data_IF_263739533864
#
_entry.id   IF_263739533864
#
_cell.length_a   1.000
_cell.length_b   1.000
_cell.length_c   1.000
_cell.angle_alpha   90.00
_cell.angle_beta   90.00
_cell.angle_gamma   90.00
#
_symmetry.space_group_name_H-M   'P 1'
#
loop_
_entity.id
_entity.type
_entity.pdbx_description
1 polymer ?
#
# COMPACT_ATOMS: atom_id res chain seq x y z
N UNK A 1 -14.63 4.35 3.80
CA UNK A 1 -14.39 4.74 2.48
C UNK A 1 -13.49 3.74 2.11
N UNK A 2 -14.09 3.07 1.26
CA UNK A 2 -13.07 2.26 0.34
C UNK A 2 -12.63 3.03 -0.88
N UNK A 3 -10.56 3.07 -0.70
CA UNK A 3 -10.82 3.67 -1.55
C UNK A 3 -10.57 3.51 -2.94
N UNK A 4 -11.45 3.16 -3.72
CA UNK A 4 -11.64 2.67 -5.14
C UNK A 4 -9.96 3.40 -5.88
N UNK A 5 -8.97 2.56 -6.61
CA UNK A 5 -7.65 3.04 -6.98
C UNK A 5 -7.92 2.23 -8.51
N UNK A 6 -7.43 3.22 -9.36
CA UNK A 6 -7.28 2.82 -11.07
C UNK A 6 -5.84 2.89 -11.44
N UNK A 7 -4.95 1.47 -11.25
CA UNK A 7 -4.18 1.56 -11.52
C UNK A 7 -3.38 1.97 -12.84
N UNK A 8 -2.35 2.55 -13.39
CA UNK A 8 -1.90 2.91 -14.77
C UNK A 8 -0.07 2.74 -14.58
N UNK A 9 0.21 2.22 -15.58
CA UNK A 9 1.79 2.81 -15.81
C UNK A 9 1.76 3.56 -16.57
N UNK A 10 2.61 4.68 -16.65
CA UNK A 10 2.70 5.56 -17.56
C UNK A 10 4.12 5.55 -18.56
N UNK A 11 4.60 4.45 -19.78
CA UNK A 11 5.79 4.92 -20.49
C UNK A 11 6.02 6.12 -21.67
N UNK A 12 6.56 7.06 -21.55
CA UNK A 12 7.02 8.20 -21.76
C UNK A 12 5.36 8.72 -21.75
N UNK A 13 4.96 9.15 -23.17
CA UNK A 13 3.29 9.56 -23.41
C UNK A 13 2.29 9.35 -23.10
N UNK A 14 2.30 7.87 -22.89
CA UNK A 14 1.63 7.06 -22.75
C UNK A 14 0.80 6.56 -21.45
N UNK A 15 -0.51 6.61 -21.05
CA UNK A 15 -0.83 5.52 -20.17
C UNK A 15 -0.99 4.53 -20.29
N UNK A 16 -0.52 3.12 -19.78
CA UNK A 16 -1.54 1.68 -19.94
C UNK A 16 -2.12 1.59 -19.02
N UNK A 17 -3.56 1.01 -18.67
CA UNK A 17 -4.46 0.99 -17.48
C UNK A 17 -4.91 -0.55 -17.92
N UNK A 18 -5.83 -0.27 -16.75
CA UNK A 18 -6.33 -1.92 -16.47
C UNK A 18 -7.32 -2.53 -17.54
N UNK A 19 -7.83 -1.57 -18.59
CA UNK A 19 -8.52 -1.87 -19.74
C UNK A 19 -7.48 -2.52 -20.77
N UNK A 20 -6.91 -1.45 -20.82
CA UNK A 20 -5.55 -1.71 -22.05
C UNK A 20 -5.05 -3.34 -21.73
N UNK A 21 -4.45 -4.01 -20.53
CA UNK A 21 -4.28 -4.86 -19.83
C UNK A 21 -5.15 -5.79 -20.24
N UNK A 22 -6.65 -5.58 -19.76
CA UNK A 22 -7.54 -6.35 -20.30
C UNK A 22 -7.46 -6.83 -22.06
N UNK A 23 -7.26 -6.25 -22.70
CA UNK A 23 -7.19 -6.29 -23.90
C UNK A 23 -6.06 -6.79 -24.51
N UNK A 24 -5.02 -6.52 -23.98
CA UNK A 24 -3.78 -7.74 -24.19
C UNK A 24 -3.95 -8.64 -23.86
N UNK A 25 -4.33 -9.07 -22.47
CA UNK A 25 -4.73 -10.50 -22.10
C UNK A 25 -5.79 -11.48 -23.25
N UNK A 26 -6.81 -10.89 -23.79
CA UNK A 26 -7.82 -11.14 -24.47
C UNK A 26 -7.39 -11.60 -25.34
N UNK A 27 -6.09 -10.99 -26.35
CA UNK A 27 -5.89 -10.84 -27.54
C UNK A 27 -4.92 -12.81 -27.53
N UNK A 28 -4.25 -12.62 -26.43
CA UNK A 28 -3.45 -14.00 -25.98
C UNK A 28 -4.40 -14.96 -25.99
N UNK A 29 -5.64 -14.89 -25.21
CA UNK A 29 -6.36 -16.14 -25.17
C UNK A 29 -7.31 -16.13 -26.09
N UNK A 30 -7.44 -15.57 -26.95
CA UNK A 30 -8.53 -15.57 -28.33
C UNK A 30 -7.52 -15.49 -29.18
N UNK A 31 -5.98 -15.16 -29.49
CA UNK A 31 -5.41 -15.72 -30.45
C UNK A 31 -5.60 -14.80 -31.65
N UNK A 32 -6.53 -13.67 -31.76
CA UNK A 32 -6.62 -12.66 -32.70
C UNK A 32 -7.58 -11.51 -31.93
N UNK A 33 -7.23 -10.36 -32.39
CA UNK A 33 -7.31 -9.09 -32.16
C UNK A 33 -9.45 -9.01 -32.47
N UNK A 34 -10.17 -9.96 -33.23
CA UNK A 34 -11.26 -9.67 -33.82
C UNK A 34 -11.97 -10.55 -32.31
N UNK A 35 -11.46 -11.55 -31.83
CA UNK A 35 -11.72 -12.57 -30.98
C UNK A 35 -11.66 -11.91 -29.43
N UNK A 36 -10.76 -11.01 -29.34
CA UNK A 36 -10.32 -9.81 -28.29
C UNK A 36 -11.46 -8.91 -28.32
N UNK A 37 -12.07 -8.26 -29.18
CA UNK A 37 -13.04 -7.68 -29.71
C UNK A 37 -14.13 -7.93 -28.84
N UNK A 38 -14.05 -9.30 -29.75
CA UNK A 38 -15.87 -9.68 -29.50
C UNK A 38 -15.82 -10.26 -27.88
N UNK A 39 -14.91 -10.85 -27.29
CA UNK A 39 -14.76 -11.29 -25.84
C UNK A 39 -15.63 -10.22 -25.03
N UNK A 40 -14.24 -9.10 -25.36
CA UNK A 40 -14.76 -7.74 -24.44
C UNK A 40 -15.88 -6.73 -25.09
N UNK A 41 -16.73 -7.45 -25.70
CA UNK A 41 -18.10 -6.60 -26.37
C UNK A 41 -17.26 -5.29 -26.71
N UNK A 42 -16.02 -5.18 -27.18
CA UNK A 42 -15.71 -3.79 -27.63
C UNK A 42 -15.54 -3.59 -29.17
N UNK A 43 -15.68 -2.33 -29.64
CA UNK A 43 -15.46 -1.98 -31.33
C UNK A 43 -13.87 -2.65 -31.76
N UNK A 44 -13.81 -3.44 -32.38
CA UNK A 44 -12.81 -3.84 -33.34
C UNK A 44 -11.77 -2.38 -33.69
N UNK A 45 -12.21 -1.97 -34.50
CA UNK A 45 -11.50 -0.43 -34.89
C UNK A 45 -10.88 -0.10 -33.84
N UNK A 46 -11.44 0.49 -32.29
CA UNK A 46 -11.24 1.41 -31.25
C UNK A 46 -9.80 0.18 -30.53
N UNK A 47 -10.53 -0.90 -30.94
CA UNK A 47 -9.46 -1.86 -29.84
C UNK A 47 -8.16 -1.86 -31.06
N UNK A 48 -7.93 -1.78 -31.93
CA UNK A 48 -7.41 -2.14 -32.93
C UNK A 48 -6.54 -0.17 -33.00
N UNK A 49 -6.95 0.27 -33.11
CA UNK A 49 -6.49 2.08 -33.14
C UNK A 49 -5.58 2.11 -31.66
N UNK A 50 -6.28 1.42 -30.42
CA UNK A 50 -5.41 1.35 -28.82
C UNK A 50 -4.48 0.81 -29.47
N UNK A 51 -4.24 -0.56 -29.71
CA UNK A 51 -3.29 -1.62 -30.29
C UNK A 51 -2.15 -0.82 -30.66
N UNK A 52 -1.87 -0.40 -31.51
CA UNK A 52 -1.47 0.83 -32.74
C UNK A 52 -0.84 1.85 -31.72
N UNK A 53 -1.72 2.22 -30.92
CA UNK A 53 -1.13 3.77 -30.05
C UNK A 53 -0.05 2.92 -29.04
N UNK A 54 -0.56 1.91 -28.56
CA UNK A 54 0.36 1.57 -27.57
C UNK A 54 1.60 1.02 -28.30
N UNK A 55 1.89 0.58 -29.58
CA UNK A 55 2.82 -0.06 -29.78
C UNK A 55 3.66 1.17 -30.72
N UNK A 56 3.21 2.54 -30.75
CA UNK A 56 3.92 3.73 -30.88
C UNK A 56 4.79 3.85 -30.09
N UNK A 57 4.60 4.11 -28.57
CA UNK A 57 5.06 4.70 -27.55
C UNK A 57 5.92 3.61 -26.91
N UNK A 58 5.53 2.12 -26.82
CA UNK A 58 6.12 0.90 -26.40
C UNK A 58 6.81 0.21 -27.37
N UNK A 59 7.07 0.13 -28.68
CA UNK A 59 7.09 -0.98 -29.47
C UNK A 59 6.01 -1.82 -29.69
N UNK A 60 6.67 -2.75 -30.50
CA UNK A 60 5.86 -4.07 -31.27
C UNK A 60 5.10 -4.92 -29.79
N UNK A 61 3.51 -5.18 -30.04
CA UNK A 61 3.12 -5.61 -28.24
C UNK A 61 2.64 -6.83 -29.13
N UNK A 62 2.27 -7.04 -30.21
CA UNK A 62 1.04 -7.92 -30.81
C UNK A 62 1.70 -8.20 -32.23
N UNK A 63 2.45 -9.72 -32.63
CA UNK A 63 2.67 -10.10 -33.77
C UNK A 63 1.53 -10.71 -34.58
N UNK A 64 1.46 -10.66 -35.60
CA UNK A 64 0.17 -10.87 -36.68
C UNK A 64 0.78 -11.87 -37.24
N UNK A 65 0.44 -13.08 -37.03
CA UNK A 65 0.82 -14.63 -38.14
C UNK A 65 -0.29 -13.86 -39.40
N UNK A 66 0.06 -14.18 -40.64
CA UNK A 66 -0.11 -14.55 -41.98
C UNK A 66 -1.01 -15.72 -41.64
N UNK A 67 -2.38 -15.87 -41.89
CA UNK A 67 -3.18 -16.95 -42.03
C UNK A 67 -3.47 -17.30 -43.19
N UNK A 68 -3.75 -18.20 -43.66
CA UNK A 68 -4.55 -18.98 -44.85
C UNK A 68 -5.92 -18.64 -45.25
N UNK A 69 -6.35 -19.71 -45.40
CA UNK A 69 -8.15 -19.95 -45.67
C UNK A 69 -9.04 -19.45 -44.36
N UNK A 70 -8.03 -19.26 -43.32
CA UNK A 70 -8.69 -19.38 -41.70
C UNK A 70 -8.57 -18.36 -41.03
N UNK A 71 -8.12 -17.36 -41.72
CA UNK A 71 -7.49 -15.73 -41.16
C UNK A 71 -6.55 -15.83 -40.40
N UNK A 72 -5.88 -14.95 -40.11
CA UNK A 72 -4.50 -14.76 -39.79
C UNK A 72 -4.48 -14.56 -37.96
N UNK A 73 -3.52 -15.07 -37.37
CA UNK A 73 -3.97 -15.04 -36.02
C UNK A 73 -2.80 -13.96 -35.35
N UNK A 74 -3.17 -13.64 -33.78
CA UNK A 74 -2.30 -12.12 -33.58
C UNK A 74 -1.83 -13.02 -31.94
N UNK A 75 -0.76 -12.86 -31.63
CA UNK A 75 0.16 -13.76 -30.52
C UNK A 75 0.86 -11.98 -29.78
N UNK A 76 0.97 -12.40 -28.74
CA UNK A 76 1.48 -11.42 -27.61
C UNK A 76 2.81 -11.17 -27.82
N UNK A 77 3.75 -9.99 -28.04
CA UNK A 77 5.19 -10.08 -27.98
C UNK A 77 5.68 -10.45 -26.94
N UNK A 78 7.24 -10.69 -26.94
CA UNK A 78 8.31 -10.67 -25.34
C UNK A 78 7.67 -9.50 -24.84
N UNK A 79 7.58 -7.97 -25.64
CA UNK A 79 7.12 -6.68 -24.76
C UNK A 79 6.26 -6.83 -24.01
N UNK A 80 5.28 -7.25 -24.94
CA UNK A 80 4.05 -7.33 -24.20
C UNK A 80 3.45 -7.90 -23.34
N UNK A 81 4.57 -9.16 -23.20
CA UNK A 81 4.38 -10.20 -21.86
C UNK A 81 5.16 -9.49 -20.82
N UNK A 82 5.90 -8.72 -21.09
CA UNK A 82 7.05 -7.71 -19.84
C UNK A 82 6.33 -6.87 -19.40
N UNK A 83 5.14 -6.05 -20.41
CA UNK A 83 4.40 -4.87 -19.91
C UNK A 83 3.22 -5.56 -18.71
N UNK A 84 2.24 -6.45 -19.10
CA UNK A 84 1.61 -7.30 -18.59
C UNK A 84 2.41 -7.88 -16.92
N UNK A 85 3.27 -8.30 -17.03
CA UNK A 85 4.34 -8.61 -16.00
C UNK A 85 4.56 -7.17 -14.91
N UNK A 86 4.71 -6.14 -15.52
CA UNK A 86 5.13 -5.44 -14.73
C UNK A 86 3.82 -4.49 -14.00
N UNK A 87 2.87 -4.22 -15.11
CA UNK A 87 1.59 -3.86 -14.73
C UNK A 87 1.15 -4.92 -13.21
N UNK A 88 1.05 -6.12 -13.40
CA UNK A 88 0.60 -6.95 -12.03
C UNK A 88 1.76 -6.94 -10.92
N UNK A 89 2.98 -6.57 -11.01
CA UNK A 89 3.68 -6.02 -9.71
C UNK A 89 3.17 -4.43 -9.58
N UNK A 90 2.66 -3.90 -10.17
CA UNK A 90 1.90 -2.58 -10.08
C UNK A 90 0.75 -3.01 -8.96
N UNK A 91 0.40 -3.82 -9.62
CA UNK A 91 -1.33 -3.81 -9.02
C UNK A 91 -1.39 -4.49 -7.45
N UNK A 92 -0.25 -5.61 -7.01
CA UNK A 92 0.25 -6.36 -6.27
C UNK A 92 1.00 -5.69 -5.30
N UNK A 93 1.59 -4.24 -5.96
CA UNK A 93 2.28 -3.50 -5.04
C UNK A 93 1.28 -2.43 -4.18
N UNK A 94 0.16 -2.49 -5.17
CA UNK A 94 -0.88 -1.10 -4.89
C UNK A 94 -2.34 -2.37 -3.93
N UNK A 95 -2.47 -3.47 -4.29
CA UNK A 95 -3.53 -3.89 -3.65
C UNK A 95 -2.80 -4.48 -2.38
N UNK A 96 -1.53 -4.59 -1.97
CA UNK A 96 -0.94 -4.93 -0.35
C UNK A 96 -0.53 -3.48 0.34
N UNK A 97 -1.33 -1.93 -0.39
CA UNK A 97 -1.41 -1.08 0.43
C UNK A 97 -2.62 -0.28 0.24
N UNK A 98 -3.57 -0.51 -0.27
CA UNK A 98 -4.74 0.07 -0.61
C UNK A 98 -5.90 -0.65 0.30
N UNK A 99 -5.77 -1.86 0.96
CA UNK A 99 -6.82 -2.50 1.69
C UNK A 99 -5.95 -2.68 3.36
N UNK A 100 -5.01 -1.71 3.28
CA UNK A 100 -4.09 -1.97 4.83
C UNK A 100 -4.68 -1.15 5.67
N UNK A 101 -5.32 -1.63 6.83
CA UNK A 101 -5.57 -0.33 7.75
C UNK A 101 -4.36 0.64 8.50
N UNK A 102 -4.93 2.07 8.64
CA UNK A 102 -3.84 3.08 8.62
C UNK A 102 -4.32 3.60 10.37
N UNK A 103 -2.92 3.64 11.10
CA UNK A 103 -3.09 4.35 12.44
C UNK A 103 -2.23 5.74 12.46
N UNK A 104 -2.93 7.05 12.53
CA UNK A 104 -2.82 8.01 12.61
C UNK A 104 -2.35 8.76 14.45
N UNK A 105 -1.06 9.01 14.39
CA UNK A 105 -0.47 9.42 15.38
C UNK A 105 0.00 10.77 15.20
N UNK A 106 -0.68 11.89 15.95
CA UNK A 106 -0.46 13.19 15.87
C UNK A 106 0.41 13.96 16.70
N UNK A 107 1.19 15.17 16.64
CA UNK A 107 1.89 15.56 17.98
C UNK A 107 2.85 16.39 17.36
N UNK A 108 3.68 17.11 18.04
CA UNK A 108 4.65 18.39 18.07
C UNK A 108 5.60 17.64 17.47
N UNK A 109 6.90 18.14 15.98
CA UNK A 109 7.88 17.51 15.98
C UNK A 109 8.89 18.48 16.87
N UNK A 110 9.85 18.09 17.26
CA UNK A 110 10.52 17.58 18.47
C UNK A 110 11.87 17.68 18.11
N UNK A 111 12.05 16.81 16.95
CA UNK A 111 13.78 16.77 16.17
C UNK A 111 13.35 16.45 15.17
N UNK A 112 14.48 17.41 14.46
CA UNK A 112 14.54 16.55 13.08
C UNK A 112 16.12 16.12 11.99
N UNK A 113 16.26 15.53 11.57
CA UNK A 113 17.42 15.30 10.88
C UNK A 113 17.07 15.26 8.89
N UNK A 114 17.39 16.16 8.38
CA UNK A 114 16.71 16.26 6.97
C UNK A 114 15.00 16.11 6.73
N UNK A 115 15.06 14.50 5.88
CA UNK A 115 13.24 14.65 6.14
C UNK A 115 12.74 13.39 6.82
N UNK A 116 13.51 13.17 8.42
CA UNK A 116 13.49 12.32 9.34
C UNK A 116 12.92 13.47 10.64
N UNK A 117 12.33 13.06 11.18
CA UNK A 117 11.40 14.41 12.11
C UNK A 117 10.73 13.32 12.97
N UNK A 118 11.36 13.54 14.82
CA UNK A 118 10.82 12.74 15.71
C UNK A 118 9.38 13.95 16.14
N UNK A 119 8.38 12.81 15.99
CA UNK A 119 7.41 13.87 16.56
C UNK A 119 6.70 13.23 17.85
N UNK A 120 6.58 13.62 18.96
CA UNK A 120 6.16 13.51 20.23
C UNK A 120 4.87 13.43 20.45
N UNK A 121 3.99 11.90 20.92
CA UNK A 121 2.75 11.63 20.54
C UNK A 121 2.14 11.14 21.73
N UNK A 122 1.14 10.99 21.77
CA UNK A 122 0.46 9.74 23.18
C UNK A 122 0.78 9.02 23.53
N UNK A 123 1.84 8.35 22.43
CA UNK A 123 2.30 6.55 22.67
C UNK A 123 3.63 6.95 23.17
N UNK A 124 4.19 8.35 23.04
CA UNK A 124 5.67 8.37 23.12
C UNK A 124 6.26 9.03 21.49
N UNK A 125 7.28 9.07 22.00
CA UNK A 125 8.61 9.84 20.23
C UNK A 125 8.99 8.59 19.16
N UNK A 126 7.80 9.18 17.94
CA UNK A 126 7.77 8.57 17.33
C UNK A 126 8.49 9.17 15.84
N UNK A 127 9.74 8.63 15.03
CA UNK A 127 10.53 8.76 14.12
C UNK A 127 9.83 8.28 12.71
N UNK A 128 9.74 9.22 11.98
CA UNK A 128 8.86 8.91 10.90
C UNK A 128 9.54 9.52 9.92
N UNK A 129 9.29 9.90 8.18
CA UNK A 129 9.29 10.43 7.20
C UNK A 129 8.75 11.68 7.10
N UNK A 130 8.94 12.61 7.18
CA UNK A 130 8.23 13.96 7.51
C UNK A 130 8.89 14.95 5.80
N UNK A 131 8.37 14.88 5.01
CA UNK A 131 9.08 15.60 3.61
C UNK A 131 9.00 17.15 3.68
N UNK A 132 7.96 17.63 4.26
CA UNK A 132 7.72 18.82 4.76
C UNK A 132 8.11 19.62 6.42
N UNK A 133 8.73 21.12 5.98
CA UNK A 133 8.97 21.60 7.44
C UNK A 133 7.72 21.90 8.24
N UNK A 134 7.33 21.53 8.68
CA UNK A 134 6.36 21.39 9.79
C UNK A 134 6.36 21.37 11.68
N UNK A 135 5.53 22.31 12.13
CA UNK A 135 6.07 22.15 13.25
C UNK A 135 5.19 21.17 13.98
N UNK A 136 4.21 20.63 13.58
CA UNK A 136 3.03 19.52 14.13
C UNK A 136 3.24 18.66 12.62
N UNK A 137 3.10 17.38 13.11
CA UNK A 137 2.95 16.23 12.26
C UNK A 137 2.08 15.24 12.27
N UNK A 138 1.06 14.60 11.66
CA UNK A 138 0.29 13.34 11.23
C UNK A 138 1.21 12.31 11.01
N UNK A 139 1.61 11.35 12.18
CA UNK A 139 2.24 10.29 11.14
C UNK A 139 1.40 9.52 11.08
N UNK A 140 1.30 8.34 9.79
CA UNK A 140 0.96 7.59 9.21
C UNK A 140 1.69 6.56 9.47
N UNK A 141 1.13 4.82 10.12
CA UNK A 141 1.77 3.46 10.24
C UNK A 141 0.54 2.72 9.55
N UNK A 142 1.05 1.72 8.39
CA UNK A 142 0.25 0.85 7.88
C UNK A 142 0.42 -0.56 8.46
N UNK A 143 -0.79 -1.32 8.56
CA UNK A 143 -0.66 -2.28 9.08
C UNK A 143 0.20 -3.32 9.10
N UNK A 144 0.13 -3.29 7.22
CA UNK A 144 1.27 -4.37 6.63
C UNK A 144 2.77 -3.79 7.82
N UNK A 145 3.41 -2.41 7.77
CA UNK A 145 4.51 -2.07 8.24
C UNK A 145 5.01 -2.61 10.04
N UNK A 146 4.11 -2.92 10.43
CA UNK A 146 3.94 -3.14 11.94
C UNK A 146 4.51 -5.09 12.02
N UNK A 147 5.43 -5.01 12.55
CA UNK A 147 6.03 -6.26 13.44
C UNK A 147 6.23 -6.80 14.67
N UNK A 148 5.18 -7.98 15.36
CA UNK A 148 5.19 -8.19 16.57
C UNK A 148 5.97 -8.73 17.26
N UNK A 149 6.59 -8.52 18.29
CA UNK A 149 7.15 -9.63 19.09
C UNK A 149 6.92 -9.55 20.43
N UNK A 150 6.79 -10.97 20.74
CA UNK A 150 7.03 -10.95 22.64
C UNK A 150 7.86 -9.95 23.18
N UNK A 151 7.38 -9.55 24.75
CA UNK A 151 8.11 -8.60 25.38
C UNK A 151 9.33 -8.96 25.44
N UNK A 152 9.58 -10.26 25.63
CA UNK A 152 11.46 -11.15 25.66
C UNK A 152 12.49 -10.67 25.07
N UNK A 153 11.57 -11.06 23.40
CA UNK A 153 12.33 -10.95 22.24
C UNK A 153 11.93 -9.80 21.26
N UNK A 154 12.50 -8.72 21.93
CA UNK A 154 12.36 -7.47 21.13
C UNK A 154 13.97 -7.45 20.85
N UNK A 155 14.26 -7.30 19.53
CA UNK A 155 15.62 -6.90 19.11
C UNK A 155 15.95 -5.99 19.59
N UNK A 156 17.64 -5.89 20.04
CA UNK A 156 17.95 -5.15 20.75
C UNK A 156 18.38 -3.15 19.68
N UNK A 157 17.99 -2.33 20.19
CA UNK A 157 18.36 -0.67 19.78
C UNK A 157 19.85 -0.56 18.58
N UNK A 158 20.74 -1.18 19.08
CA UNK A 158 22.19 -1.35 18.84
C UNK A 158 21.98 -1.70 17.76
N UNK A 159 22.47 -1.40 16.43
CA UNK A 159 22.13 -2.42 15.28
C UNK A 159 21.01 -2.39 14.17
N UNK A 160 19.96 -1.98 14.79
CA UNK A 160 18.81 -2.58 13.73
C UNK A 160 18.02 -1.12 13.52
N UNK A 161 17.63 -1.32 12.45
CA UNK A 161 16.73 -0.37 11.33
C UNK A 161 15.49 0.27 12.09
N UNK A 162 14.99 -0.54 13.04
CA UNK A 162 13.79 -0.65 14.23
C UNK A 162 13.79 0.69 15.05
N UNK A 163 13.21 1.75 14.93
CA UNK A 163 13.13 2.95 15.64
C UNK A 163 12.32 2.97 16.30
N UNK A 164 11.08 2.46 15.97
CA UNK A 164 9.24 2.88 16.50
C UNK A 164 9.00 1.62 17.26
N UNK A 165 8.66 1.52 18.21
CA UNK A 165 8.50 0.36 19.08
C UNK A 165 7.15 0.63 20.20
N UNK A 166 6.07 0.17 20.37
CA UNK A 166 5.33 0.54 21.11
C UNK A 166 4.81 -0.53 21.71
N UNK A 167 4.86 -0.97 23.14
CA UNK A 167 4.44 -1.95 23.58
C UNK A 167 2.75 -2.04 24.33
N UNK A 168 2.48 -2.81 24.06
CA UNK A 168 0.87 -3.15 23.83
C UNK A 168 -0.25 -4.46 24.39
N UNK A 169 -1.29 -4.18 24.35
CA UNK A 169 -2.22 -5.61 24.68
C UNK A 169 -3.02 -5.64 23.40
N UNK A 170 -2.86 -6.79 22.83
CA UNK A 170 -3.82 -7.37 22.03
C UNK A 170 -5.31 -7.17 22.74
N UNK A 171 -5.73 -6.16 21.55
CA UNK A 171 -7.26 -5.75 21.81
C UNK A 171 -8.14 -6.56 21.09
N UNK A 172 -7.86 -6.86 19.62
CA UNK A 172 -9.16 -7.69 18.96
C UNK A 172 -8.13 -8.95 18.13
N UNK A 173 -8.32 -10.18 17.27
CA UNK A 173 -8.18 -10.67 16.38
C UNK A 173 -8.90 -11.59 15.62
N UNK A 174 -8.62 -11.10 14.11
CA UNK A 174 -9.64 -11.51 13.01
C UNK A 174 -8.47 -12.40 12.45
N UNK A 175 -8.86 -13.80 12.34
CA UNK A 175 -7.84 -14.50 11.29
C UNK A 175 -8.68 -14.71 10.05
N UNK A 176 -7.92 -14.54 9.33
CA UNK A 176 -7.93 -15.23 7.57
C UNK A 176 -7.69 -16.43 7.37
N UNK A 177 -8.04 -16.50 5.98
CA UNK A 177 -7.09 -18.18 5.42
C UNK A 177 -5.79 -17.74 5.48
N UNK A 178 -5.00 -17.00 5.11
CA UNK A 178 -3.13 -16.75 5.60
C UNK A 178 -2.84 -15.92 6.06
N UNK A 179 -3.61 -14.48 6.29
CA UNK A 179 -3.16 -13.79 7.41
C UNK A 179 -4.31 -13.28 8.28
N UNK A 180 -3.46 -12.77 9.34
CA UNK A 180 -4.51 -12.25 10.82
C UNK A 180 -4.70 -10.77 10.55
N UNK A 181 -5.63 -10.04 11.20
CA UNK A 181 -5.51 -8.98 11.37
C UNK A 181 -5.62 -8.43 13.05
N UNK A 182 -4.73 -7.90 13.68
CA UNK A 182 -4.91 -7.81 14.87
C UNK A 182 -4.68 -6.42 15.67
N UNK A 183 -5.40 -5.91 16.45
CA UNK A 183 -5.72 -4.44 17.01
C UNK A 183 -5.01 -4.90 18.76
N UNK A 184 -4.27 -3.89 18.88
CA UNK A 184 -3.17 -3.61 19.99
C UNK A 184 -3.57 -1.99 20.68
N UNK A 185 -3.63 -2.21 21.39
CA UNK A 185 -4.00 -1.11 22.52
C UNK A 185 -2.68 -0.90 23.26
N UNK A 186 -2.04 0.32 22.21
CA UNK A 186 -1.02 0.83 23.04
C UNK A 186 -0.94 1.38 24.57
N UNK A 187 0.38 1.33 25.20
CA UNK A 187 0.42 2.12 26.09
C UNK A 187 0.67 3.15 25.96
N UNK A 188 0.53 4.14 26.84
CA UNK A 188 0.88 5.82 26.80
C UNK A 188 2.06 6.14 27.93
N UNK A 189 2.07 7.31 27.14
CA UNK A 189 3.66 7.71 28.28
C UNK A 189 3.16 9.40 29.24
N UNK A 190 2.36 9.23 29.39
CA UNK A 190 1.65 10.19 30.73
C UNK A 190 1.43 10.20 32.16
N UNK A 191 2.67 10.62 32.47
CA UNK A 191 2.39 10.81 33.99
C UNK A 191 2.33 9.73 35.14
N UNK A 192 3.46 8.60 35.66
CA UNK A 192 3.43 8.12 36.12
C UNK A 192 2.12 6.88 36.14
N UNK A 193 1.08 6.72 35.56
CA UNK A 193 0.13 6.19 35.86
C UNK A 193 -0.38 5.06 34.78
N UNK A 194 0.01 3.74 34.16
CA UNK A 194 -0.57 3.21 33.08
C UNK A 194 -2.04 2.77 33.14
N UNK A 195 -2.32 4.43 31.80
CA UNK A 195 -3.54 4.01 31.29
C UNK A 195 -3.80 4.08 29.70
N UNK A 196 -4.39 3.07 29.41
CA UNK A 196 -4.98 2.90 27.47
C UNK A 196 -4.88 3.95 27.37
N UNK A 197 -4.44 4.39 26.54
CA UNK A 197 -5.39 5.64 25.79
C UNK A 197 -6.51 4.99 25.08
N UNK A 198 -7.92 5.82 25.53
CA UNK A 198 -9.12 5.24 24.75
C UNK A 198 -9.53 5.82 23.54
N UNK A 199 -8.47 6.12 22.35
CA UNK A 199 -7.89 6.09 20.96
C UNK A 199 -6.93 5.91 20.62
N UNK A 200 -5.71 4.97 20.74
CA UNK A 200 -4.95 4.74 20.21
C UNK A 200 -4.42 3.49 20.04
N UNK A 201 -5.66 2.68 19.00
CA UNK A 201 -5.29 1.49 18.52
C UNK A 201 -4.40 1.24 17.36
N UNK A 202 -3.14 0.40 17.49
CA UNK A 202 -2.51 0.06 16.16
C UNK A 202 -3.05 -1.19 15.63
N UNK A 203 -3.01 -1.03 14.11
CA UNK A 203 -3.71 -2.09 13.81
C UNK A 203 -2.35 -3.09 13.25
N UNK A 204 -1.89 -4.52 12.91
CA UNK A 204 -1.26 -4.98 12.42
C UNK A 204 -1.43 -5.77 12.01
N UNK A 205 -1.08 -6.44 10.48
CA UNK A 205 -1.17 -7.64 9.39
C UNK A 205 -0.11 -8.49 9.49
N UNK A 206 -0.50 -9.86 10.16
CA UNK A 206 0.53 -10.76 10.32
C UNK A 206 0.02 -12.34 9.83
N UNK A 207 1.07 -13.24 9.72
CA UNK A 207 0.93 -14.55 9.21
C UNK A 207 0.22 -15.16 10.09
N UNK A 208 -0.66 -15.95 9.61
CA UNK A 208 -1.20 -17.24 10.87
C UNK A 208 -0.01 -18.02 11.74
N UNK A 209 1.10 -17.90 10.33
CA UNK A 209 2.41 -18.67 11.50
C UNK A 209 2.73 -17.85 12.53
N UNK A 210 2.41 -16.00 12.46
CA UNK A 210 3.24 -15.76 13.30
C UNK A 210 2.11 -15.28 14.79
N UNK A 211 0.78 -15.96 14.34
CA UNK A 211 -0.39 -15.74 15.32
C UNK A 211 0.14 -16.95 16.39
N UNK A 212 0.47 -17.86 15.70
CA UNK A 212 0.71 -19.74 16.41
C UNK A 212 2.19 -19.11 16.98
N UNK A 213 3.17 -18.32 16.55
CA UNK A 213 3.92 -18.73 17.00
C UNK A 213 4.25 -17.46 18.52
N UNK A 214 3.92 -16.46 18.16
CA UNK A 214 3.60 -15.73 19.26
C UNK A 214 2.40 -16.00 20.29
N UNK A 215 1.52 -16.68 20.13
CA UNK A 215 0.90 -17.15 20.84
C UNK A 215 -0.41 -16.14 21.21
N UNK A 216 -0.56 -15.16 19.86
CA UNK A 216 -1.44 -14.44 20.02
C UNK A 216 -2.88 -14.34 20.02
N UNK A 217 -3.57 -13.72 21.38
CA UNK A 217 -4.79 -13.73 21.68
C UNK A 217 -5.29 -12.33 22.30
N UNK A 218 -6.55 -12.01 22.14
CA UNK A 218 -7.20 -10.77 23.20
C UNK A 218 -6.46 -10.53 24.84
N UNK A 219 -5.88 -10.15 25.16
CA UNK A 219 -5.12 -9.56 26.60
C UNK A 219 -3.25 -10.15 26.53
N UNK A 220 -2.77 -10.53 25.23
CA UNK A 220 -1.50 -10.92 24.98
C UNK A 220 -0.67 -9.37 25.20
N UNK A 221 0.17 -9.63 26.09
CA UNK A 221 1.59 -8.60 25.96
C UNK A 221 2.24 -8.66 24.65
N UNK A 222 2.33 -7.95 23.79
CA UNK A 222 3.75 -7.48 22.89
C UNK A 222 3.97 -6.43 22.77
N UNK A 223 5.33 -6.04 22.09
CA UNK A 223 5.58 -5.14 21.53
C UNK A 223 5.55 -4.77 20.09
N UNK A 224 4.88 -4.18 19.49
CA UNK A 224 4.72 -3.52 18.10
C UNK A 224 6.06 -2.78 17.32
N UNK A 225 6.94 -3.39 16.30
CA UNK A 225 8.13 -2.49 16.00
C UNK A 225 8.12 -2.19 14.89
N UNK A 226 8.05 -0.60 14.43
CA UNK A 226 8.09 -0.11 13.16
C UNK A 226 9.26 0.42 12.57
N UNK A 227 10.06 0.46 11.56
CA UNK A 227 10.62 0.87 10.67
C UNK A 227 10.38 2.54 10.78
N UNK A 228 11.55 3.57 10.72
CA UNK A 228 11.58 4.97 10.76
C UNK A 228 10.92 5.35 9.61
N UNK A 229 11.43 4.69 8.31
CA UNK A 229 11.13 4.87 6.80
C UNK A 229 9.65 4.14 6.55
N UNK A 230 9.22 3.48 7.47
CA UNK A 230 8.08 3.10 7.44
C UNK A 230 6.76 3.88 7.73
N UNK A 231 7.24 4.61 8.34
CA UNK A 231 6.11 5.65 9.30
C UNK A 231 6.27 6.70 8.53
N UNK A 232 5.42 7.60 7.70
CA UNK A 232 5.05 8.88 7.15
C UNK A 232 4.17 9.80 7.62
N UNK A 233 5.22 10.98 8.15
CA UNK A 233 4.13 12.28 8.50
C UNK A 233 3.67 13.14 7.37
N UNK A 234 2.65 13.68 7.43
CA UNK A 234 2.24 14.74 6.68
C UNK A 234 2.29 16.07 7.26
N UNK A 235 2.59 17.16 7.03
CA UNK A 235 2.35 18.42 8.30
C UNK A 235 0.86 18.61 8.46
N UNK A 236 0.27 19.09 9.99
CA UNK A 236 -0.89 18.65 10.31
C UNK A 236 -1.31 20.44 10.74
N UNK A 237 -1.05 21.37 9.13
CA UNK A 237 -1.66 22.34 9.32
C UNK A 237 -3.15 22.49 10.24
N UNK A 238 -3.64 23.76 10.67
CA UNK A 238 -4.55 23.61 11.06
C UNK A 238 -5.95 23.89 10.15
N UNK A 239 -6.66 22.58 10.01
CA UNK A 239 -8.03 22.77 9.07
C UNK A 239 -9.06 23.38 10.31
N UNK A 240 -8.66 24.60 10.99
CA UNK A 240 -9.55 25.69 11.49
C UNK A 240 -9.75 26.98 10.84
N UNK A 241 -10.28 27.58 9.46
CA UNK A 241 -10.14 28.90 9.67
C UNK A 241 -10.60 28.85 8.23
N UNK A 242 -11.47 28.91 7.43
CA UNK A 242 -12.02 29.25 6.20
C UNK A 242 -13.50 29.52 6.41
N UNK A 243 -13.92 30.31 7.61
CA UNK A 243 -15.64 30.20 7.96
C UNK A 243 -15.74 31.23 9.01
N UNK A 244 -15.70 32.70 8.48
CA UNK A 244 -16.00 33.93 8.60
C UNK A 244 -15.77 34.92 7.12
N UNK A 245 -16.29 35.33 6.47
CA UNK A 245 -18.02 36.07 7.36
C UNK A 245 -18.05 37.80 6.87
N UNK A 246 -18.51 38.18 5.61
CA UNK A 246 -19.23 39.14 5.80
C UNK A 246 -17.96 40.70 4.85
N UNK A 247 -18.97 40.95 3.32
CA UNK A 247 -19.38 41.96 3.86
C UNK A 247 -20.08 41.79 2.16
#
# INVERSE_FOLDING_TARGET
MEKEFDPYLRIDDVAVDRSDVAMLRAIDDRGSLSGAAEALERSYPRLQQRVVELEEAIGSLVERTRGGADGGGSSLTGTARDLLARFDRLVAAYEGVARVDETVLSGPVVDRDGELATVATGVGDVLAVVPSEAATASVTIRSDAVSLHAPSDVPRAEGTSVRNRFPGLVSWLESGDAVARIGIDLETVEGNERRTADDTELVALVTRRSVEALDLEPGRSVVASVKATAARGVSSGDRDGDGDGGT
#
